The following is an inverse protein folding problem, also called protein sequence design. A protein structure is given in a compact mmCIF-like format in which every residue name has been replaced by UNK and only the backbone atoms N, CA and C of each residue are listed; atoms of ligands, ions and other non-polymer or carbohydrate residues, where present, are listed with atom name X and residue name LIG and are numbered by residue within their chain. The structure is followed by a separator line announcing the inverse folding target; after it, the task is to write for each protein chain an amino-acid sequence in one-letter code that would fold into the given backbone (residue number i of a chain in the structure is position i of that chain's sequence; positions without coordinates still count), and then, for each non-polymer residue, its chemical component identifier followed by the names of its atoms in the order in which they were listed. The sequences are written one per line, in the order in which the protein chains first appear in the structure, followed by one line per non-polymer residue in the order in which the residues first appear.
data_IF_921468240009
#
_entry.id   IF_921468240009
#
_cell.length_a   1.000
_cell.length_b   1.000
_cell.length_c   1.000
_cell.angle_alpha   90.00
_cell.angle_beta   90.00
_cell.angle_gamma   90.00
#
_symmetry.space_group_name_H-M   'P 1'
#
loop_
_entity.id
_entity.type
_entity.pdbx_description
1 polymer ?
#
# COMPACT_ATOMS: atom_id res chain seq x y z
N UNK A 1 5.63 8.99 -17.00
CA UNK A 1 5.83 9.75 -15.78
C UNK A 1 5.06 8.83 -14.72
N UNK A 2 5.35 7.39 -14.35
CA UNK A 2 4.71 7.27 -13.10
C UNK A 2 3.96 8.16 -12.04
N UNK A 3 3.06 7.97 -11.58
CA UNK A 3 2.19 8.72 -10.78
C UNK A 3 2.63 8.70 -9.38
N UNK A 4 2.89 9.62 -8.75
CA UNK A 4 3.67 9.69 -7.07
C UNK A 4 2.69 8.32 -6.31
N UNK A 5 1.87 8.39 -6.61
CA UNK A 5 0.65 8.04 -5.79
C UNK A 5 1.06 6.00 -6.14
N UNK A 6 0.78 5.95 -7.70
CA UNK A 6 1.32 4.65 -7.83
C UNK A 6 2.89 3.86 -7.56
N UNK A 7 3.21 4.84 -7.32
CA UNK A 7 4.64 4.33 -7.37
C UNK A 7 4.47 3.48 -5.46
N UNK A 8 3.65 4.53 -5.00
CA UNK A 8 3.67 4.69 -3.40
C UNK A 8 2.92 3.50 -3.45
N UNK A 9 1.94 2.57 -3.70
CA UNK A 9 1.03 1.70 -3.86
C UNK A 9 2.13 0.63 -4.47
N UNK A 10 3.10 0.47 -4.92
CA UNK A 10 3.67 -0.18 -5.71
C UNK A 10 4.88 -0.74 -3.98
N UNK A 11 5.16 0.23 -3.95
CA UNK A 11 5.90 0.00 -2.46
C UNK A 11 5.13 -0.80 -1.39
N UNK A 12 3.90 -0.24 -1.14
CA UNK A 12 3.06 -0.95 0.00
C UNK A 12 3.02 -2.02 -0.52
N UNK A 13 2.97 -2.72 -1.57
CA UNK A 13 2.79 -3.88 -2.31
C UNK A 13 4.33 -4.59 -2.11
N UNK A 14 5.42 -4.10 -2.29
CA UNK A 14 6.23 -4.74 -1.91
C UNK A 14 6.93 -4.88 -0.74
N UNK A 15 6.46 -4.44 0.36
CA UNK A 15 7.08 -4.41 1.58
C UNK A 15 6.14 -5.61 2.25
N UNK A 16 5.45 -5.95 1.47
CA UNK A 16 4.20 -7.50 1.99
C UNK A 16 5.20 -9.04 2.41
N UNK A 17 4.97 -9.15 3.68
CA UNK A 17 5.54 -10.69 4.00
C UNK A 17 5.31 -11.59 3.19
N UNK A 18 5.90 -12.47 2.99
CA UNK A 18 5.81 -13.41 1.95
C UNK A 18 4.36 -14.27 2.76
N UNK A 19 4.57 -14.72 3.90
CA UNK A 19 2.96 -15.32 3.99
C UNK A 19 1.69 -14.48 3.79
N UNK A 20 2.05 -13.35 3.51
CA UNK A 20 0.65 -12.09 3.42
C UNK A 20 0.54 -12.50 2.16
N UNK A 21 1.30 -12.36 0.71
CA UNK A 21 1.72 -12.70 -0.48
C UNK A 21 1.27 -13.75 -1.27
N UNK A 22 1.39 -15.11 -0.12
CA UNK A 22 0.81 -15.99 -0.19
C UNK A 22 -0.58 -16.46 -0.21
N UNK A 23 -1.00 -16.28 0.94
CA UNK A 23 -2.25 -15.98 1.66
C UNK A 23 -3.30 -14.83 0.27
N UNK A 24 -2.80 -13.97 0.13
CA UNK A 24 -3.94 -13.21 -1.06
C UNK A 24 -3.69 -14.06 -2.31
N UNK A 25 -2.77 -14.59 -2.66
CA UNK A 25 -2.45 -15.37 -3.99
C UNK A 25 -3.11 -16.87 -3.65
N UNK A 26 -3.18 -16.91 -2.43
CA UNK A 26 -4.54 -18.45 -1.98
C UNK A 26 -2.99 -19.44 -2.46
N UNK A 27 -2.05 -19.43 -1.94
CA UNK A 27 -0.83 -20.53 -2.33
C UNK A 27 -0.67 -20.51 -0.87
N UNK A 28 -1.64 -21.96 -0.74
CA UNK A 28 -1.29 -22.82 0.84
C UNK A 28 -2.10 -24.15 1.02
N UNK A 29 -2.13 -24.58 1.73
CA UNK A 29 -3.46 -25.80 2.44
C UNK A 29 -4.53 -25.20 2.29
N UNK A 30 -5.29 -25.83 2.26
CA UNK A 30 -6.86 -25.32 2.47
C UNK A 30 -7.45 -24.36 3.19
N UNK A 31 -6.29 -23.85 4.78
CA UNK A 31 -6.38 -23.48 5.57
C UNK A 31 -6.04 -21.78 5.18
N UNK A 32 -5.65 -21.52 3.85
CA UNK A 32 -4.81 -20.13 3.61
C UNK A 32 -5.57 -20.25 2.11
N UNK A 33 -6.69 -20.65 1.52
CA UNK A 33 -7.19 -20.46 0.35
C UNK A 33 -7.58 -18.90 0.31
N UNK A 34 -7.49 -18.12 -0.84
CA UNK A 34 -8.05 -16.81 -0.96
C UNK A 34 -9.25 -16.71 -0.15
N UNK A 35 -9.28 -15.89 0.60
CA UNK A 35 -10.36 -15.32 1.78
C UNK A 35 -10.87 -13.57 1.34
N UNK A 36 -11.81 -13.21 1.83
CA UNK A 36 -12.11 -11.78 1.90
C UNK A 36 -11.57 -10.77 2.69
N UNK A 37 -11.51 -11.69 3.70
CA UNK A 37 -10.43 -11.32 5.37
C UNK A 37 -9.16 -10.41 4.81
N UNK A 38 -8.32 -11.72 4.56
CA UNK A 38 -7.04 -11.46 3.69
C UNK A 38 -7.07 -10.40 2.52
N UNK A 39 -7.81 -10.74 2.09
CA UNK A 39 -8.23 -8.86 0.71
C UNK A 39 -8.29 -7.83 1.25
N UNK A 40 -9.12 -7.92 2.34
CA UNK A 40 -9.72 -6.90 2.84
C UNK A 40 -8.05 -6.27 3.63
N UNK A 41 -7.58 -6.95 4.50
CA UNK A 41 -6.75 -6.58 5.22
C UNK A 41 -4.92 -6.06 4.22
N UNK A 42 -4.95 -6.53 3.37
CA UNK A 42 -4.46 -5.73 2.10
C UNK A 42 -4.76 -4.33 1.53
N UNK A 43 -6.12 -4.18 1.66
CA UNK A 43 -6.58 -2.95 1.07
C UNK A 43 -6.91 -2.07 2.30
N UNK A 44 -6.94 -2.69 3.16
CA UNK A 44 -6.98 -1.75 4.59
C UNK A 44 -5.60 -1.02 4.57
N UNK A 45 -4.32 -1.63 4.03
CA UNK A 45 -2.99 -1.65 4.58
C UNK A 45 -2.55 -1.20 3.63
N UNK A 46 -2.74 -0.34 2.17
CA UNK A 46 -2.78 0.06 1.12
C UNK A 46 -3.59 1.40 1.19
N UNK A 47 -4.74 1.38 1.49
CA UNK A 47 -5.23 2.54 1.74
C UNK A 47 -4.83 3.93 3.19
N UNK A 48 -4.60 2.92 3.82
CA UNK A 48 -3.69 3.61 5.06
C UNK A 48 -2.42 3.70 4.56
N UNK A 49 -1.35 3.46 3.89
CA UNK A 49 -0.19 4.33 3.79
C UNK A 49 -0.63 5.13 2.44
N UNK A 50 -1.20 5.09 1.30
CA UNK A 50 -1.72 6.29 0.82
C UNK A 50 -2.39 7.67 1.39
N UNK A 51 -3.08 7.46 2.15
CA UNK A 51 -4.12 8.40 2.93
C UNK A 51 -2.92 9.15 3.57
N UNK A 52 -1.86 9.00 4.36
CA UNK A 52 -0.89 9.28 4.89
C UNK A 52 -0.14 10.22 4.11
N UNK A 53 -0.38 10.45 2.61
CA UNK A 53 0.61 11.49 1.60
C UNK A 53 -0.90 11.80 0.45
N UNK A 54 -1.61 11.58 0.29
CA UNK A 54 -2.58 11.56 -0.88
C UNK A 54 -3.97 11.78 0.20
N UNK A 55 -4.42 12.71 -0.15
CA UNK A 55 -6.13 12.88 0.04
C UNK A 55 -7.23 12.95 -1.05
N UNK A 56 -8.29 11.66 -1.06
CA UNK A 56 -8.77 11.76 -2.63
C UNK A 56 -10.10 12.45 -2.30
N UNK A 57 -11.21 13.32 -2.78
CA UNK A 57 -11.87 13.97 -3.43
C UNK A 57 -13.33 13.28 -3.96
N UNK A 58 -14.26 13.26 -3.81
CA UNK A 58 -15.28 13.02 -4.11
C UNK A 58 -16.26 14.69 -4.43
N UNK A 59 -17.35 14.44 -5.13
CA UNK A 59 -18.33 15.79 -4.91
C UNK A 59 -19.00 16.30 -3.70
N UNK A 60 -18.73 15.66 -2.86
CA UNK A 60 -19.44 15.62 -1.28
C UNK A 60 -17.91 16.31 -0.51
N UNK A 61 -16.88 16.09 -1.01
CA UNK A 61 -15.86 16.66 -0.23
C UNK A 61 -15.04 15.23 -0.14
N UNK A 62 -13.91 15.49 1.14
CA UNK A 62 -12.79 14.44 1.38
C UNK A 62 -13.52 12.85 1.52
N UNK A 63 -13.29 12.14 0.87
CA UNK A 63 -13.25 10.72 0.84
C UNK A 63 -12.91 9.93 1.87
N UNK A 64 -13.34 9.38 3.01
CA UNK A 64 -12.75 8.60 4.22
C UNK A 64 -12.12 7.51 3.76
N UNK A 65 -10.91 6.93 4.85
CA UNK A 65 -9.62 5.84 3.92
C UNK A 65 -10.55 4.32 3.68
N UNK A 66 -11.82 4.47 5.16
CA UNK A 66 -12.67 3.00 4.64
C UNK A 66 -13.25 2.88 3.24
N UNK A 67 -13.83 4.19 2.50
CA UNK A 67 -14.09 3.77 0.99
C UNK A 67 -13.27 3.32 0.18
N UNK A 68 -12.00 4.33 0.64
CA UNK A 68 -10.67 3.96 -0.71
C UNK A 68 -9.92 2.00 -0.64
N UNK A 69 -10.17 1.48 1.22
CA UNK A 69 -9.94 0.56 1.05
C UNK A 69 -11.15 -0.55 0.52
N UNK A 70 -12.53 -0.38 0.45
CA UNK A 70 -13.30 -0.66 0.35
C UNK A 70 -13.14 -1.43 -1.34
N UNK A 71 -12.81 0.12 -2.02
CA UNK A 71 -12.38 -0.03 -3.55
C UNK A 71 -11.36 -1.02 -3.87
N UNK A 72 -10.34 -0.67 -3.29
CA UNK A 72 -9.07 -1.70 -3.44
C UNK A 72 -9.37 -2.69 -2.93
N UNK A 73 -10.30 -3.16 -1.97
CA UNK A 73 -10.90 -4.74 -1.50
C UNK A 73 -11.17 -4.93 -3.25
N UNK A 74 -11.94 -4.68 -3.59
CA UNK A 74 -13.11 -4.61 -5.03
C UNK A 74 -12.09 -4.73 -5.92
N UNK A 75 -11.20 -4.35 -5.95
CA UNK A 75 -10.04 -4.18 -7.30
C UNK A 75 -9.61 -5.44 -7.35
N UNK A 76 -8.61 -5.97 -6.02
CA UNK A 76 -8.26 -7.42 -5.39
C UNK A 76 -8.90 -8.45 -5.39
N UNK A 77 -10.29 -8.06 -5.65
CA UNK A 77 -11.19 -9.22 -5.01
C UNK A 77 -11.68 -9.53 -6.60
N UNK A 78 -11.93 -9.00 -7.61
CA UNK A 78 -11.80 -9.30 -9.24
C UNK A 78 -10.48 -9.36 -10.04
N UNK A 79 -9.33 -9.37 -9.45
CA UNK A 79 -7.98 -9.39 -10.02
C UNK A 79 -7.77 -10.71 -10.48
N UNK A 80 -7.36 -10.79 -11.43
CA UNK A 80 -7.17 -12.74 -12.25
C UNK A 80 -6.12 -13.54 -11.16
N UNK A 81 -6.25 -14.97 -10.47
CA UNK A 81 -5.73 -15.59 -9.78
C UNK A 81 -4.39 -15.74 -10.54
N UNK A 82 -3.99 -15.34 -12.19
CA UNK A 82 -2.25 -15.66 -12.40
C UNK A 82 -1.64 -14.77 -11.98
N UNK A 83 -2.09 -13.21 -12.23
CA UNK A 83 -1.53 -12.00 -11.66
C UNK A 83 -1.24 -12.58 -10.00
N UNK A 84 -2.09 -12.09 -8.92
CA UNK A 84 -1.92 -13.02 -7.86
C UNK A 84 -0.67 -13.78 -7.36
N UNK A 85 -1.02 -15.29 -8.12
CA UNK A 85 -0.02 -16.37 -7.98
C UNK A 85 1.21 -15.52 -8.30
N UNK A 86 1.83 -15.18 -9.74
CA UNK A 86 2.91 -14.59 -10.20
C UNK A 86 3.10 -12.90 -9.07
N UNK A 87 2.43 -12.40 -8.68
CA UNK A 87 2.73 -11.58 -7.57
C UNK A 87 3.24 -12.51 -6.15
N UNK A 88 3.22 -13.63 -5.64
CA UNK A 88 3.34 -14.60 -4.52
C UNK A 88 4.50 -15.37 -5.06
N UNK A 89 4.81 -15.16 -6.51
CA UNK A 89 6.24 -16.24 -6.37
C UNK A 89 7.65 -15.67 -5.99
N UNK A 90 8.47 -16.20 -5.90
CA UNK A 90 9.97 -16.53 -5.23
C UNK A 90 10.60 -15.37 -6.34
N UNK A 91 10.83 -15.54 -7.27
CA UNK A 91 11.79 -14.90 -8.21
C UNK A 91 11.24 -13.57 -8.59
N UNK A 92 11.97 -12.33 -8.48
CA UNK A 92 11.65 -11.07 -9.35
C UNK A 92 11.49 -10.82 -10.32
N UNK A 93 11.77 -11.66 -11.57
CA UNK A 93 11.72 -11.86 -12.74
C UNK A 93 9.65 -12.03 -12.99
N UNK A 94 9.17 -12.67 -11.85
CA UNK A 94 7.80 -12.89 -12.10
C UNK A 94 7.04 -11.93 -11.56
N UNK A 95 7.65 -11.72 -9.94
CA UNK A 95 6.85 -10.98 -9.17
C UNK A 95 6.37 -9.48 -9.29
N UNK A 96 7.79 -8.50 -10.02
CA UNK A 96 8.00 -7.36 -10.27
C UNK A 96 6.61 -7.10 -11.20
N UNK A 97 6.80 -7.46 -12.25
CA UNK A 97 5.88 -7.58 -13.31
C UNK A 97 4.40 -7.23 -12.86
N UNK A 98 3.85 -8.65 -12.30
CA UNK A 98 2.56 -8.59 -11.34
C UNK A 98 2.13 -7.40 -9.95
N UNK A 99 3.23 -7.40 -9.72
CA UNK A 99 3.55 -5.69 -8.41
C UNK A 99 3.16 -4.27 -9.38
N UNK A 100 3.97 -4.94 -10.61
CA UNK A 100 3.55 -2.97 -11.21
C UNK A 100 2.11 -3.58 -11.74
N UNK A 101 1.80 -4.46 -12.59
CA UNK A 101 0.01 -4.62 -12.58
C UNK A 101 -0.64 -4.17 -12.23
N UNK A 102 -0.63 -4.92 -10.83
CA UNK A 102 -1.29 -4.62 -9.60
C UNK A 102 -1.54 -3.20 -9.16
N UNK A 103 -0.29 -2.52 -8.87
CA UNK A 103 -0.08 -1.32 -8.37
C UNK A 103 -0.87 -0.22 -9.46
N UNK A 104 -0.80 -0.30 -10.54
CA UNK A 104 -1.46 0.05 -11.96
C UNK A 104 -2.98 0.07 -11.91
N UNK A 105 -3.42 -1.05 -11.78
CA UNK A 105 -5.13 -1.60 -11.66
C UNK A 105 -5.67 -0.87 -10.63
N UNK A 106 -5.23 -1.05 -9.36
CA UNK A 106 -5.57 -0.03 -8.59
C UNK A 106 -5.57 1.70 -8.25
N UNK A 107 -4.51 2.12 -9.17
CA UNK A 107 -4.76 3.41 -9.26
C UNK A 107 -5.48 4.33 -10.28
N UNK A 108 -5.34 3.41 -11.68
CA UNK A 108 -6.55 3.53 -12.49
C UNK A 108 -7.88 3.61 -11.39
N UNK A 109 -8.30 2.73 -10.84
CA UNK A 109 -9.37 2.18 -9.87
C UNK A 109 -9.37 3.59 -9.18
N UNK A 110 -8.69 4.07 -8.17
CA UNK A 110 -8.80 5.53 -8.12
C UNK A 110 -8.83 6.68 -8.30
N UNK A 111 -7.84 6.71 -9.78
CA UNK A 111 -8.05 7.68 -10.39
C UNK A 111 -9.40 8.16 -11.22
N UNK A 112 -10.01 6.94 -11.51
CA UNK A 112 -10.82 6.69 -12.24
C UNK A 112 -12.62 7.37 -11.29
N UNK A 113 -12.39 7.41 -10.47
CA UNK A 113 -13.46 7.43 -9.42
C UNK A 113 -13.40 8.11 -8.33
N UNK A 114 -12.11 9.17 -7.88
CA UNK A 114 -11.94 10.67 -7.60
C UNK A 114 -10.69 11.25 -8.08
N UNK A 115 -10.76 12.74 -7.56
CA UNK A 115 -9.33 13.39 -7.64
C UNK A 115 -8.69 13.36 -6.57
N UNK A 116 -7.95 13.69 -6.76
CA UNK A 116 -6.29 13.22 -6.14
C UNK A 116 -5.75 14.70 -5.74
N UNK A 117 -5.36 14.32 -4.39
CA UNK A 117 -4.59 15.82 -3.91
C UNK A 117 -3.15 14.96 -3.13
N UNK A 118 -2.24 15.88 -3.50
CA UNK A 118 -0.68 14.86 -2.61
C UNK A 118 -0.81 16.27 -1.57
N UNK A 119 0.11 15.94 -0.14
CA UNK A 119 -0.30 16.33 0.90
C UNK A 119 0.80 15.83 1.71
N UNK A 120 1.98 15.96 1.54
CA UNK A 120 3.28 15.44 2.54
C UNK A 120 3.10 15.55 4.11
N UNK A 121 3.05 14.10 4.06
CA UNK A 121 3.38 13.90 5.53
C UNK A 121 4.11 14.33 6.38
N UNK A 122 3.88 15.87 7.03
CA UNK A 122 4.36 16.90 7.76
C UNK A 122 5.16 16.10 9.31
N UNK A 123 4.63 14.94 9.25
CA UNK A 123 5.57 13.90 10.86
C UNK A 123 6.63 13.56 10.35
N UNK A 124 7.71 14.06 10.67
CA UNK A 124 9.08 13.03 10.53
C UNK A 124 8.76 12.02 10.70
N UNK A 125 9.18 10.83 10.17
CA UNK A 125 9.52 9.39 10.44
C UNK A 125 9.76 9.87 12.08
N UNK A 126 8.88 9.16 13.62
CA UNK A 126 9.54 8.59 14.59
C UNK A 126 10.50 7.53 13.67
N UNK A 127 11.61 8.19 13.96
CA UNK A 127 12.80 7.15 13.48
C UNK A 127 13.01 6.36 15.01
N UNK A 128 12.52 5.22 14.88
CA UNK A 128 12.50 4.34 16.02
C UNK A 128 13.46 3.27 15.32
N UNK A 129 15.11 4.14 15.16
CA UNK A 129 16.22 3.63 15.66
C UNK A 129 15.82 1.78 15.99
N UNK A 130 16.22 1.17 15.70
CA UNK A 130 16.26 -0.25 16.21
C UNK A 130 17.17 -0.60 17.07
N UNK A 131 18.05 0.40 17.64
CA UNK A 131 19.26 0.50 18.33
C UNK A 131 19.64 1.29 19.41
N UNK A 132 18.14 1.86 19.87
CA UNK A 132 18.60 3.27 20.42
C UNK A 132 19.16 4.41 20.55
N UNK A 133 19.88 4.21 19.04
CA UNK A 133 21.35 5.78 19.34
C UNK A 133 20.05 6.41 18.35
N UNK A 134 19.38 7.52 19.36
CA UNK A 134 18.73 8.67 18.42
C UNK A 134 20.10 9.44 19.22
N UNK A 135 20.80 9.71 18.30
CA UNK A 135 21.98 10.47 18.48
C UNK A 135 21.89 11.92 18.35
N UNK A 136 22.16 12.58 19.95
CA UNK A 136 22.18 13.75 20.31
C UNK A 136 22.54 14.86 20.27
N UNK A 137 22.53 14.96 18.53
CA UNK A 137 22.84 16.54 17.92
C UNK A 137 21.18 17.16 17.80
N UNK A 138 20.19 16.55 18.02
CA UNK A 138 19.15 17.68 17.66
C UNK A 138 19.18 18.10 19.32
N UNK A 139 19.94 17.46 20.01
CA UNK A 139 19.52 18.08 22.13
C UNK A 139 21.25 19.69 21.94
N UNK A 140 21.51 19.97 21.19
CA UNK A 140 22.74 20.63 20.87
C UNK A 140 22.20 22.01 20.54
N UNK A 141 21.49 21.83 19.07
CA UNK A 141 20.61 22.58 18.17
C UNK A 141 19.74 23.34 19.18
N UNK A 142 19.19 23.23 20.53
CA UNK A 142 18.12 24.04 20.92
C UNK A 142 18.62 25.06 22.31
N UNK A 143 19.96 24.71 22.27
CA UNK A 143 20.44 25.20 23.47
C UNK A 143 21.42 27.24 22.76
N UNK A 144 21.18 27.60 21.75
CA UNK A 144 21.88 28.70 21.80
C UNK A 144 20.42 29.97 21.53
N UNK A 145 19.64 30.34 22.15
CA UNK A 145 19.46 31.82 22.40
C UNK A 145 19.39 32.41 23.84
#
# INVERSE_FOLDING_TARGET
MFDDIEKQIRICLCIQRRPTRNALAGKGTKKYARNDRTTRMFAETIAGNIDRTYHFHDKDGRVETDKVAQLIFEVLRAMPDEILKLYADKLSINSDPALAEMAAEIHQAIAGQWAISYHPCTKPPHSASFDGALRRWEAEMRVKE
#
